data_IF_180940197614
#
_entry.id   IF_180940197614
#
_cell.length_a   1.000
_cell.length_b   1.000
_cell.length_c   1.000
_cell.angle_alpha   90.00
_cell.angle_beta   90.00
_cell.angle_gamma   90.00
#
_symmetry.space_group_name_H-M   'P 1'
#
loop_
_entity.id
_entity.type
_entity.pdbx_description
1 polymer ?
#
# COMPACT_ATOMS: atom_id res chain seq x y z
N UNK A 1 5.10 25.46 30.49
CA UNK A 1 5.41 25.64 29.21
C UNK A 1 3.97 25.81 28.42
N UNK A 2 3.62 25.95 27.43
CA UNK A 2 2.73 26.45 26.49
C UNK A 2 2.39 25.82 25.66
N UNK A 3 1.14 25.17 25.08
CA UNK A 3 0.95 24.71 24.30
C UNK A 3 1.30 25.02 23.15
N UNK A 4 1.74 26.07 22.65
CA UNK A 4 2.39 26.31 20.97
C UNK A 4 3.59 25.86 21.48
N UNK A 5 4.48 25.77 22.10
CA UNK A 5 5.83 25.55 22.62
C UNK A 5 6.09 23.95 23.00
N UNK A 6 5.11 23.34 23.34
CA UNK A 6 4.66 22.14 23.58
C UNK A 6 4.33 21.28 22.49
N UNK A 7 3.58 21.71 21.02
CA UNK A 7 3.66 21.40 20.10
C UNK A 7 4.35 21.34 19.10
N UNK A 8 5.13 22.61 18.79
CA UNK A 8 6.41 22.78 18.48
C UNK A 8 7.81 21.54 18.94
N UNK A 9 7.80 21.24 19.44
CA UNK A 9 8.35 20.60 20.70
C UNK A 9 8.40 19.21 20.05
N UNK A 10 6.97 18.59 20.09
CA UNK A 10 6.48 17.27 20.01
C UNK A 10 6.12 17.16 18.53
N UNK A 11 6.37 18.25 17.65
CA UNK A 11 6.73 18.45 16.23
C UNK A 11 8.14 18.01 15.78
N UNK A 12 9.03 17.99 16.27
CA UNK A 12 10.39 17.25 16.39
C UNK A 12 10.39 15.68 17.28
N UNK A 13 9.74 15.41 18.06
CA UNK A 13 10.00 14.41 19.45
C UNK A 13 9.12 13.49 18.84
N UNK A 14 8.01 13.64 18.86
CA UNK A 14 6.98 12.41 18.20
C UNK A 14 5.70 13.11 18.50
N UNK A 15 4.68 12.85 18.65
CA UNK A 15 3.25 13.57 19.64
C UNK A 15 2.92 12.76 20.32
N UNK A 16 3.80 11.96 20.82
CA UNK A 16 3.24 11.16 22.35
C UNK A 16 3.16 11.83 23.62
N UNK A 17 1.61 11.55 24.26
CA UNK A 17 1.47 12.52 24.81
C UNK A 17 0.93 13.80 25.46
N UNK A 18 0.54 13.78 23.67
CA UNK A 18 -0.62 14.44 23.14
C UNK A 18 -2.12 13.38 23.00
N UNK A 19 -3.32 14.06 23.44
CA UNK A 19 -4.36 13.36 22.94
C UNK A 19 -5.57 14.28 22.87
N UNK A 20 -6.86 13.37 21.81
CA UNK A 20 -7.61 14.26 20.98
C UNK A 20 -8.57 15.33 21.81
N UNK A 21 -8.07 15.78 23.49
CA UNK A 21 -8.70 16.61 23.67
C UNK A 21 -8.51 18.15 23.22
N UNK A 22 -6.92 17.59 22.81
CA UNK A 22 -6.54 19.05 22.51
C UNK A 22 -6.66 19.75 21.01
N UNK A 23 -7.64 18.99 20.32
CA UNK A 23 -8.47 19.38 18.89
C UNK A 23 -8.86 20.71 18.97
N UNK A 24 -9.51 21.42 19.84
CA UNK A 24 -9.96 22.40 19.54
C UNK A 24 -8.74 23.57 19.96
N UNK A 25 -7.94 23.65 20.95
CA UNK A 25 -7.13 24.32 20.98
C UNK A 25 -5.99 24.54 19.59
N UNK A 26 -5.61 22.95 19.31
CA UNK A 26 -4.79 22.99 18.02
C UNK A 26 -5.57 23.90 16.68
N UNK A 27 -6.93 23.76 16.47
CA UNK A 27 -7.58 24.42 15.62
C UNK A 27 -6.91 25.88 15.92
N UNK A 28 -7.28 26.55 16.84
CA UNK A 28 -7.02 27.56 17.55
C UNK A 28 -5.57 28.42 17.41
N UNK A 29 -4.21 27.78 17.95
CA UNK A 29 -3.15 27.83 17.71
C UNK A 29 -2.88 27.82 15.45
N UNK A 30 -3.34 26.46 14.99
CA UNK A 30 -3.49 26.94 13.83
C UNK A 30 -4.36 28.03 12.73
N UNK A 31 -4.96 28.33 13.04
CA UNK A 31 -5.46 29.65 12.59
C UNK A 31 -5.11 31.08 12.61
N UNK A 32 -4.96 31.43 14.07
CA UNK A 32 -4.21 32.61 15.09
C UNK A 32 -3.01 32.21 15.17
N UNK A 33 -2.45 31.45 15.92
CA UNK A 33 -1.33 31.56 16.78
C UNK A 33 -0.23 31.69 16.45
N UNK A 34 0.96 31.77 16.73
CA UNK A 34 2.38 31.98 16.23
C UNK A 34 2.64 31.17 15.46
N UNK A 35 3.10 32.38 14.14
CA UNK A 35 3.29 31.21 13.05
C UNK A 35 4.62 30.05 12.66
N UNK A 36 5.35 30.13 14.14
CA UNK A 36 5.87 29.00 14.31
C UNK A 36 5.64 27.88 14.84
N UNK A 37 4.51 27.71 15.36
CA UNK A 37 3.43 26.73 15.95
C UNK A 37 2.18 26.31 14.90
N UNK A 38 1.90 26.94 14.01
CA UNK A 38 0.91 26.96 12.95
C UNK A 38 0.95 25.74 12.17
N UNK A 39 2.69 25.31 11.97
CA UNK A 39 2.94 24.34 10.93
C UNK A 39 2.40 22.74 12.08
N UNK A 40 3.35 22.88 13.30
CA UNK A 40 3.56 21.75 14.79
C UNK A 40 1.97 21.38 14.84
N UNK A 41 1.02 22.63 14.60
CA UNK A 41 -0.21 22.34 14.91
C UNK A 41 -0.78 21.77 14.10
N UNK A 42 -0.67 21.59 12.67
CA UNK A 42 -1.48 21.08 11.64
C UNK A 42 -0.87 19.24 11.63
N UNK A 43 0.21 19.35 12.01
CA UNK A 43 0.62 17.90 12.28
C UNK A 43 -0.15 17.15 13.25
N UNK A 44 0.23 18.08 14.43
CA UNK A 44 -0.66 17.22 15.70
C UNK A 44 -2.31 17.00 15.16
N UNK A 45 -2.84 18.39 14.49
CA UNK A 45 -4.21 17.77 14.26
C UNK A 45 -4.31 16.46 13.36
N UNK A 46 -3.50 16.47 12.42
CA UNK A 46 -3.47 15.11 11.60
C UNK A 46 -3.00 13.71 12.09
N UNK A 47 -2.19 13.65 13.41
CA UNK A 47 -1.67 12.34 14.11
C UNK A 47 -2.76 12.44 15.28
N UNK A 48 -3.78 12.85 15.38
CA UNK A 48 -4.63 12.91 16.97
C UNK A 48 -6.20 12.74 16.27
N UNK A 49 -6.30 13.09 15.13
CA UNK A 49 -8.16 13.04 14.50
C UNK A 49 -7.47 13.03 13.06
N UNK A 50 -6.76 12.81 12.17
CA UNK A 50 -6.68 12.66 10.85
C UNK A 50 -7.31 13.68 10.28
N UNK A 51 -7.70 13.51 8.94
CA UNK A 51 -8.59 14.54 7.98
C UNK A 51 -9.63 15.14 8.77
N UNK A 52 -10.15 14.27 9.52
CA UNK A 52 -11.72 14.73 10.50
C UNK A 52 -11.18 16.23 11.59
N UNK A 53 -9.50 15.90 12.07
CA UNK A 53 -9.19 17.22 12.63
C UNK A 53 -9.23 18.40 11.83
N UNK A 54 -9.08 18.39 10.50
CA UNK A 54 -8.61 19.54 9.51
C UNK A 54 -9.76 20.45 9.54
N UNK A 55 -9.51 21.58 9.80
CA UNK A 55 -10.59 22.96 8.66
C UNK A 55 -10.71 22.84 7.27
N UNK A 56 -11.90 23.02 7.15
CA UNK A 56 -12.20 22.63 5.57
C UNK A 56 -10.89 23.75 4.40
N UNK A 57 -11.15 24.70 5.12
CA UNK A 57 -9.76 25.46 4.73
C UNK A 57 -8.73 24.89 4.52
N UNK A 58 -8.17 23.94 5.57
CA UNK A 58 -6.99 23.31 5.42
C UNK A 58 -7.26 22.15 4.61
N UNK A 59 -8.01 21.61 4.58
CA UNK A 59 -8.89 20.05 3.37
C UNK A 59 -8.58 20.54 2.58
N UNK A 60 -9.20 21.78 1.90
CA UNK A 60 -8.83 22.64 0.48
C UNK A 60 -7.55 23.19 0.14
N UNK A 61 -6.83 23.46 0.73
CA UNK A 61 -5.43 23.62 0.34
C UNK A 61 -4.33 22.79 0.31
N UNK A 62 -5.26 21.00 1.18
CA UNK A 62 -4.24 20.43 1.01
C UNK A 62 -4.72 19.40 -0.54
N UNK A 63 -5.56 19.43 -0.61
CA UNK A 63 -6.52 19.25 -1.91
C UNK A 63 -5.93 19.80 -3.39
N UNK A 64 -5.66 20.75 -2.98
CA UNK A 64 -4.74 21.80 -4.41
C UNK A 64 -3.83 21.50 -4.37
N UNK A 65 -2.74 20.81 -3.09
CA UNK A 65 -1.57 21.08 -3.32
C UNK A 65 -0.97 19.46 -3.70
N UNK A 66 -2.21 18.72 -3.68
CA UNK A 66 -2.41 17.19 -4.56
C UNK A 66 -2.11 17.61 -5.92
N UNK A 67 -3.31 18.20 -6.44
CA UNK A 67 -3.59 18.47 -7.79
C UNK A 67 -2.47 19.16 -8.61
N UNK A 68 -1.88 20.16 -7.90
CA UNK A 68 -0.69 21.06 -7.90
C UNK A 68 0.61 19.90 -8.43
N UNK A 69 0.78 18.53 -7.54
CA UNK A 69 1.77 18.07 -7.86
C UNK A 69 1.50 16.71 -8.42
N UNK A 70 0.50 16.44 -8.63
CA UNK A 70 0.43 15.36 -9.49
C UNK A 70 0.87 15.08 -11.32
N UNK A 71 1.13 16.23 -11.74
CA UNK A 71 1.79 16.64 -12.74
C UNK A 71 3.08 16.32 -13.12
N UNK A 72 3.82 16.52 -12.03
CA UNK A 72 4.50 15.87 -11.67
C UNK A 72 5.65 14.90 -11.03
N UNK A 73 4.14 13.95 -10.48
CA UNK A 73 4.50 13.32 -9.41
C UNK A 73 4.99 12.18 -10.42
N UNK A 74 6.10 11.29 -9.92
CA UNK A 74 6.34 10.43 -10.80
C UNK A 74 6.50 8.74 -9.72
N UNK A 75 6.36 7.74 -10.01
CA UNK A 75 6.19 6.51 -9.31
C UNK A 75 7.57 6.27 -8.99
N UNK A 76 7.75 5.97 -7.63
CA UNK A 76 9.13 5.65 -6.86
C UNK A 76 8.03 4.62 -6.00
N UNK A 77 9.82 3.70 -5.55
CA UNK A 77 9.38 2.75 -4.63
C UNK A 77 8.55 2.93 -3.74
N UNK A 78 7.54 2.28 -3.10
CA UNK A 78 6.13 1.68 -2.03
C UNK A 78 7.08 0.83 -1.51
N UNK A 79 7.47 1.51 -0.35
CA UNK A 79 8.43 -0.08 0.43
C UNK A 79 7.68 0.68 2.13
N UNK A 80 7.13 -0.52 2.38
CA UNK A 80 7.07 -0.52 3.94
C UNK A 80 7.15 -1.95 4.47
N UNK A 81 7.39 -1.97 5.99
CA UNK A 81 7.63 -3.26 6.36
C UNK A 81 6.71 -4.72 6.05
N UNK A 82 5.32 -4.31 5.86
CA UNK A 82 4.33 -4.95 5.25
C UNK A 82 3.43 -4.84 3.80
N UNK A 83 4.11 -5.58 2.72
CA UNK A 83 4.32 -4.96 1.33
C UNK A 83 2.79 -5.96 0.97
N UNK A 84 1.72 -5.51 0.94
CA UNK A 84 0.45 -6.54 -0.21
C UNK A 84 -0.06 -5.28 -1.27
N UNK A 85 0.38 -5.86 -2.30
CA UNK A 85 -0.22 -5.83 -3.40
C UNK A 85 -1.35 -6.24 -4.43
N UNK A 86 -1.86 -5.95 -5.41
CA UNK A 86 -2.21 -6.63 -6.67
C UNK A 86 -1.65 -5.89 -7.79
N UNK A 87 -1.47 -6.71 -8.83
CA UNK A 87 -1.74 -6.45 -10.03
C UNK A 87 -2.44 -6.30 -11.05
N UNK A 88 -3.21 -5.63 -12.36
CA UNK A 88 -4.21 -5.99 -13.22
C UNK A 88 -3.58 -5.83 -14.35
N UNK A 89 -3.80 -6.51 -14.96
CA UNK A 89 -3.29 -6.25 -16.85
C UNK A 89 -3.93 -4.80 -17.16
N UNK A 90 -4.04 -4.15 -18.06
CA UNK A 90 -5.05 -3.24 -18.53
C UNK A 90 -5.19 -1.86 -17.31
N UNK A 91 -6.15 -1.05 -17.28
CA UNK A 91 -6.34 -0.44 -16.53
C UNK A 91 -7.75 0.85 -16.96
N UNK A 92 -8.81 -0.42 -16.08
CA UNK A 92 -9.69 0.66 -15.94
C UNK A 92 -9.87 0.68 -14.46
N UNK A 93 -9.63 1.59 -13.70
CA UNK A 93 -9.34 1.98 -12.28
C UNK A 93 -10.71 1.48 -11.59
N UNK A 94 -11.89 2.43 -12.24
CA UNK A 94 -13.23 2.51 -12.24
C UNK A 94 -13.45 1.15 -11.84
N UNK A 95 -13.51 0.24 -12.61
CA UNK A 95 -13.65 -1.26 -12.77
C UNK A 95 -13.17 -2.31 -12.18
N UNK A 96 -11.60 -2.38 -11.88
CA UNK A 96 -11.14 -2.91 -10.82
C UNK A 96 -11.67 -2.29 -9.20
N UNK A 97 -11.84 -0.93 -8.73
CA UNK A 97 -12.64 -0.60 -7.87
C UNK A 97 -13.92 -1.16 -7.64
N UNK A 98 -14.66 -1.34 -8.56
CA UNK A 98 -15.83 -2.38 -8.61
C UNK A 98 -15.53 -3.37 -8.10
N UNK A 99 -14.95 -4.00 -8.29
CA UNK A 99 -14.62 -5.51 -8.32
C UNK A 99 -14.27 -6.05 -6.80
N UNK A 100 -13.16 -4.95 -6.45
CA UNK A 100 -12.87 -4.87 -5.09
C UNK A 100 -13.71 -4.61 -4.24
N UNK A 101 -14.83 -3.71 -4.57
CA UNK A 101 -15.96 -3.26 -3.79
C UNK A 101 -15.82 -1.85 -2.86
N UNK A 102 -14.45 -1.28 -3.78
CA UNK A 102 -14.13 0.81 -3.62
C UNK A 102 -15.28 0.99 -4.49
N UNK A 103 -15.69 2.09 -3.52
CA UNK A 103 -16.92 3.30 -3.65
C UNK A 103 -17.11 4.42 -4.10
N UNK A 104 -15.54 4.90 -3.19
CA UNK A 104 -15.04 5.92 -3.02
C UNK A 104 -13.78 6.19 -3.14
N UNK A 105 -13.19 7.61 -3.80
CA UNK A 105 -11.84 7.97 -4.41
C UNK A 105 -11.88 9.02 -4.33
N UNK A 106 -10.41 9.34 -3.95
CA UNK A 106 -9.67 10.53 -4.48
C UNK A 106 -8.69 10.55 -4.90
N UNK A 107 -8.26 11.29 -5.97
CA UNK A 107 -6.66 11.70 -6.19
C UNK A 107 -5.52 11.83 -5.31
N UNK A 108 -4.57 11.18 -5.72
CA UNK A 108 -3.11 10.72 -4.52
C UNK A 108 -1.93 11.62 -4.82
N UNK A 109 -1.17 11.34 -4.40
CA UNK A 109 0.64 11.58 -4.68
C UNK A 109 1.19 10.06 -4.39
N UNK A 110 1.63 9.65 -5.17
CA UNK A 110 2.57 8.35 -4.80
C UNK A 110 3.30 8.51 -3.35
N UNK A 111 3.43 9.79 -3.05
CA UNK A 111 4.05 9.83 -1.69
C UNK A 111 2.80 9.95 -0.68
N UNK A 112 1.83 10.24 -0.75
CA UNK A 112 0.49 10.64 -0.22
C UNK A 112 0.39 8.53 -0.14
N UNK A 113 0.54 7.89 -1.71
CA UNK A 113 0.18 6.38 -0.99
C UNK A 113 1.30 5.72 -0.59
N UNK A 114 2.58 5.99 -0.52
CA UNK A 114 3.60 5.45 -0.12
C UNK A 114 3.33 5.60 2.09
N UNK A 115 2.98 6.65 2.43
CA UNK A 115 2.21 7.52 3.72
C UNK A 115 1.01 6.38 3.95
N UNK A 116 0.22 6.24 3.16
CA UNK A 116 -0.81 5.25 3.72
C UNK A 116 -0.67 4.13 3.66
N UNK A 117 0.31 3.17 2.48
CA UNK A 117 0.45 1.85 2.66
C UNK A 117 1.62 1.29 3.88
N UNK A 118 2.26 2.09 4.34
CA UNK A 118 3.13 1.94 5.63
C UNK A 118 1.78 2.11 6.68
N UNK A 119 1.24 3.33 6.68
CA UNK A 119 0.49 2.75 7.91
C UNK A 119 -0.20 2.41 8.39
N UNK A 120 -1.02 1.99 7.17
CA UNK A 120 -1.97 0.79 7.05
C UNK A 120 -1.66 -0.85 7.01
N UNK A 121 -0.48 -1.07 6.87
CA UNK A 121 0.42 -2.23 7.24
C UNK A 121 0.93 -2.87 9.01
N UNK A 122 1.32 -1.42 9.26
CA UNK A 122 1.45 -1.28 11.07
C UNK A 122 -0.31 -1.63 11.45
N UNK A 123 -1.21 -1.49 10.62
CA UNK A 123 -1.84 -1.99 11.68
C UNK A 123 -3.42 -0.69 12.05
N UNK A 124 -2.99 0.87 10.79
CA UNK A 124 -3.62 2.04 11.22
C UNK A 124 -4.06 2.25 12.43
N UNK A 125 -4.75 3.49 12.64
CA UNK A 125 -5.35 4.25 13.84
C UNK A 125 -6.31 3.24 14.81
N UNK A 126 -6.15 1.99 14.46
CA UNK A 126 -6.64 0.78 16.27
C UNK A 126 -5.36 -0.30 15.70
N UNK A 127 -4.35 -0.57 15.11
CA UNK A 127 -3.40 -1.65 15.04
C UNK A 127 -4.08 -2.61 14.30
N UNK A 128 -5.20 -2.87 13.57
CA UNK A 128 -5.92 -3.92 12.59
C UNK A 128 -5.61 -3.69 11.36
N UNK A 129 -4.85 -5.04 11.38
CA UNK A 129 -4.89 -5.22 9.63
C UNK A 129 -5.72 -5.69 8.92
N UNK A 130 -6.83 -4.83 9.03
CA UNK A 130 -8.08 -5.14 8.31
C UNK A 130 -8.55 -4.11 7.18
N UNK A 131 -7.76 -2.57 7.06
CA UNK A 131 -7.98 -2.43 5.96
C UNK A 131 -8.36 -2.09 4.77
N UNK A 132 -9.08 -1.69 4.24
CA UNK A 132 -9.68 -1.65 3.20
C UNK A 132 -9.21 -0.70 2.27
N UNK A 133 -8.63 0.31 2.63
CA UNK A 133 -8.71 1.79 1.79
C UNK A 133 -6.96 0.87 1.23
N UNK A 134 -6.79 1.57 -0.29
CA UNK A 134 -5.62 0.90 -1.14
C UNK A 134 -5.48 2.02 -1.64
N UNK A 135 -4.17 2.29 -2.04
CA UNK A 135 -3.81 3.03 -3.02
C UNK A 135 -3.49 2.66 -4.89
N UNK A 136 -4.29 3.22 -5.54
CA UNK A 136 -3.99 2.83 -7.02
C UNK A 136 -3.45 3.10 -7.95
N UNK A 137 -2.22 2.94 -8.59
CA UNK A 137 -1.14 3.30 -9.61
C UNK A 137 -2.55 3.61 -10.90
N UNK A 138 -1.81 4.98 -11.37
CA UNK A 138 -2.13 5.33 -12.86
C UNK A 138 -2.05 3.88 -13.66
N UNK A 139 -2.21 3.61 -14.91
CA UNK A 139 -1.88 2.64 -15.32
C UNK A 139 -0.27 2.71 -16.38
N UNK A 140 0.43 1.87 -16.25
CA UNK A 140 1.82 1.22 -16.05
C UNK A 140 2.07 0.84 -16.65
N UNK A 141 3.19 0.91 -18.27
CA UNK A 141 3.38 -0.36 -19.03
C UNK A 141 2.72 -1.40 -18.68
N UNK A 142 1.00 -1.26 -19.17
CA UNK A 142 0.29 -2.18 -19.44
C UNK A 142 -0.60 -2.54 -18.31
N UNK A 143 -0.09 -2.36 -16.97
CA UNK A 143 -0.55 -3.02 -15.47
C UNK A 143 -1.01 -1.81 -14.88
N UNK A 144 -1.60 -2.09 -14.01
CA UNK A 144 -2.42 -1.15 -13.25
C UNK A 144 -1.82 -1.78 -11.49
N UNK A 145 -1.20 -1.16 -10.59
CA UNK A 145 -1.31 -1.69 -8.97
C UNK A 145 -1.99 -1.15 -7.92
N UNK A 146 -2.54 -1.83 -7.55
CA UNK A 146 -3.35 -1.96 -5.98
C UNK A 146 -2.65 -2.11 -4.82
N UNK A 147 -2.41 -1.45 -3.91
CA UNK A 147 -1.33 -1.52 -2.53
C UNK A 147 -2.37 -1.40 -1.75
N UNK A 148 -2.17 -2.09 -0.33
CA UNK A 148 -2.91 -1.95 0.63
C UNK A 148 -2.81 -3.45 1.18
N UNK A 149 -3.24 -3.10 2.52
CA UNK A 149 -3.65 -4.46 3.29
C UNK A 149 -4.30 -5.80 2.91
N UNK A 150 -5.45 -5.17 2.65
CA UNK A 150 -6.38 -6.04 2.10
C UNK A 150 -6.01 -6.61 0.78
N UNK A 151 -5.23 -6.41 0.65
CA UNK A 151 -4.38 -7.07 -1.29
C UNK A 151 -3.88 -8.21 -0.98
N UNK A 152 -3.73 -8.90 0.81
CA UNK A 152 -2.28 -10.32 1.25
C UNK A 152 -3.37 -11.35 0.62
N UNK A 153 -2.53 -12.07 -0.24
CA UNK A 153 -3.07 -13.17 -0.64
C UNK A 153 -2.91 -14.27 0.50
N UNK A 154 -2.18 -14.12 1.55
CA UNK A 154 -2.26 -14.85 2.29
C UNK A 154 -3.23 -14.61 3.93
N UNK A 155 -4.00 -13.74 4.18
CA UNK A 155 -4.60 -13.45 5.07
C UNK A 155 -6.17 -12.71 4.79
N UNK A 156 -6.10 -12.10 3.34
CA UNK A 156 -7.55 -11.83 2.88
C UNK A 156 -7.92 -13.23 2.05
N UNK A 157 -9.50 -13.77 2.72
CA UNK A 157 -10.36 -14.34 1.65
C UNK A 157 -10.60 -14.03 0.51
N UNK A 158 -11.18 -12.95 -0.15
CA UNK A 158 -11.70 -12.27 -1.12
C UNK A 158 -10.50 -12.36 -2.29
N UNK A 159 -9.15 -12.09 -1.84
CA UNK A 159 -8.02 -11.67 -3.00
C UNK A 159 -7.92 -12.95 -4.43
N UNK A 160 -8.33 -14.08 -3.45
CA UNK A 160 -8.43 -14.83 -4.73
C UNK A 160 -9.74 -15.19 -5.67
N UNK A 161 -11.04 -14.67 -5.17
CA UNK A 161 -12.06 -14.04 -5.77
C UNK A 161 -11.44 -12.78 -6.63
N UNK A 162 -11.29 -11.67 -6.47
CA UNK A 162 -10.63 -10.74 -6.90
C UNK A 162 -9.68 -11.07 -8.14
N UNK A 163 -8.99 -11.75 -7.74
CA UNK A 163 -7.62 -12.26 -8.42
C UNK A 163 -8.43 -13.14 -9.73
N UNK A 164 -9.32 -13.61 -9.27
CA UNK A 164 -10.18 -14.94 -10.86
C UNK A 164 -10.51 -14.07 -11.50
N UNK A 165 -11.32 -12.95 -10.78
CA UNK A 165 -12.19 -11.88 -11.59
C UNK A 165 -11.74 -11.12 -12.33
N UNK A 166 -10.58 -10.60 -11.82
CA UNK A 166 -9.36 -9.63 -12.30
C UNK A 166 -9.27 -10.16 -13.84
N UNK A 167 -8.62 -11.57 -13.39
CA UNK A 167 -7.83 -12.05 -14.54
C UNK A 167 -9.09 -12.27 -15.67
N UNK A 168 -10.00 -12.90 -15.57
CA UNK A 168 -11.44 -13.34 -16.46
C UNK A 168 -11.34 -12.01 -17.24
N UNK A 169 -11.21 -10.47 -16.83
CA UNK A 169 -11.60 -10.14 -17.14
C UNK A 169 -10.67 -9.29 -18.10
N UNK A 170 -9.72 -8.98 -17.98
CA UNK A 170 -8.05 -8.78 -18.17
C UNK A 170 -6.99 -9.19 -18.63
N UNK A 171 -7.19 -10.78 -18.95
CA UNK A 171 -6.47 -11.78 -19.01
C UNK A 171 -5.51 -12.24 -18.14
N UNK A 172 -4.90 -11.13 -17.20
CA UNK A 172 -4.21 -11.47 -16.00
C UNK A 172 -4.31 -10.82 -14.97
N UNK A 173 -4.20 -11.59 -13.81
CA UNK A 173 -4.08 -10.69 -12.34
C UNK A 173 -3.27 -11.40 -11.39
N UNK A 174 -2.52 -10.68 -10.86
CA UNK A 174 -1.79 -11.43 -9.30
C UNK A 174 -1.70 -10.52 -8.10
N UNK A 175 -1.55 -11.47 -7.34
CA UNK A 175 -1.92 -10.82 -5.63
C UNK A 175 0.04 -11.19 -5.05
N UNK A 176 0.43 -10.24 -4.22
CA UNK A 176 1.27 -10.81 -3.60
C UNK A 176 1.65 -10.29 -2.21
N UNK A 177 2.64 -10.98 -1.80
CA UNK A 177 2.96 -10.07 -0.16
C UNK A 177 4.32 -10.62 -0.31
N UNK A 178 5.19 -9.13 0.68
CA UNK A 178 6.01 -8.95 0.64
C UNK A 178 7.00 -8.71 2.18
N UNK A 179 7.30 -9.16 3.49
CA UNK A 179 7.64 -8.80 4.56
C UNK A 179 8.97 -8.09 4.43
N UNK A 180 8.67 -7.14 4.18
CA UNK A 180 10.73 -6.65 3.88
C UNK A 180 11.62 -6.77 5.65
N UNK A 181 11.15 -7.54 6.71
CA UNK A 181 12.08 -7.67 7.82
C UNK A 181 11.98 -9.24 7.93
N UNK A 182 11.58 -9.87 6.57
CA UNK A 182 11.74 -11.55 6.86
C UNK A 182 10.30 -12.27 7.26
N UNK A 183 9.30 -11.26 6.92
CA UNK A 183 8.02 -11.57 7.73
C UNK A 183 6.83 -12.63 6.33
N UNK A 184 8.34 -13.45 5.59
CA UNK A 184 7.65 -14.16 4.53
C UNK A 184 7.30 -13.29 2.98
N UNK A 185 7.12 -14.25 2.08
CA UNK A 185 6.70 -14.13 0.67
C UNK A 185 5.77 -14.68 0.09
N UNK A 186 4.82 -14.69 -0.32
CA UNK A 186 3.40 -15.05 -1.08
C UNK A 186 3.17 -14.43 -2.13
N UNK A 187 2.48 -15.29 -3.48
CA UNK A 187 1.79 -15.18 -4.76
C UNK A 187 0.82 -15.50 -4.65
N UNK A 188 0.23 -15.23 -5.85
CA UNK A 188 -1.13 -15.98 -6.13
C UNK A 188 -1.21 -15.27 -7.81
N UNK A 189 -1.29 -16.17 -8.55
CA UNK A 189 -1.35 -15.86 -10.16
C UNK A 189 -2.74 -16.12 -10.49
N UNK A 190 -3.31 -15.49 -11.27
CA UNK A 190 -4.30 -15.84 -12.30
C UNK A 190 -4.29 -15.40 -13.40
N UNK A 191 -4.50 -16.39 -14.25
CA UNK A 191 -4.76 -15.76 -15.68
C UNK A 191 -5.78 -16.14 -16.14
N UNK A 192 -6.64 -15.89 -17.17
CA UNK A 192 -7.82 -16.10 -18.22
C UNK A 192 -9.22 -16.50 -17.04
N UNK A 193 -9.05 -16.08 -15.82
CA UNK A 193 -10.57 -16.32 -14.42
C UNK A 193 -9.67 -17.53 -14.62
N UNK A 194 -8.40 -18.11 -14.24
CA UNK A 194 -8.01 -19.54 -13.50
C UNK A 194 -6.77 -18.82 -12.53
N UNK A 195 -6.82 -19.53 -11.32
CA UNK A 195 -5.88 -19.52 -10.36
C UNK A 195 -4.98 -20.28 -11.20
N UNK A 196 -3.43 -19.85 -11.10
CA UNK A 196 -2.48 -20.98 -12.06
C UNK A 196 -1.30 -21.23 -11.01
N UNK A 197 -1.16 -20.38 -10.29
CA UNK A 197 0.01 -20.69 -8.81
C UNK A 197 -0.24 -19.96 -7.74
N UNK A 198 -0.31 -20.85 -6.34
CA UNK A 198 -0.11 -20.20 -5.41
C UNK A 198 0.79 -20.26 -4.61
N UNK A 199 1.50 -19.70 -3.83
CA UNK A 199 2.25 -19.76 -3.07
C UNK A 199 2.59 -18.87 -2.10
N UNK A 200 2.94 -19.77 -0.70
CA UNK A 200 3.10 -18.90 0.35
C UNK A 200 4.39 -19.43 1.17
N UNK A 201 5.13 -18.69 1.81
CA UNK A 201 6.53 -19.41 2.57
C UNK A 201 5.74 -19.65 4.07
N UNK A 202 5.06 -18.91 4.39
CA UNK A 202 4.44 -18.89 6.23
C UNK A 202 2.98 -19.77 6.17
N UNK A 203 2.53 -20.27 4.43
CA UNK A 203 1.63 -21.41 5.04
C UNK A 203 1.98 -22.33 3.53
N UNK A 204 2.95 -22.89 3.61
CA UNK A 204 3.64 -23.48 2.10
C UNK A 204 1.99 -24.63 1.84
N UNK A 205 1.20 -25.54 3.14
CA UNK A 205 0.46 -26.24 3.36
C UNK A 205 -0.82 -25.60 2.13
N UNK A 206 -0.36 -24.53 1.59
CA UNK A 206 -1.81 -23.79 1.03
C UNK A 206 -1.37 -23.39 -0.30
N UNK A 207 -0.05 -23.75 -0.89
CA UNK A 207 0.54 -23.53 -2.14
C UNK A 207 -0.16 -24.64 -3.01
N UNK A 208 -0.36 -24.13 -4.19
CA UNK A 208 -1.25 -25.01 -5.70
C UNK A 208 -0.73 -24.05 -6.99
N UNK A 209 -0.43 -25.42 -8.15
CA UNK A 209 0.08 -24.84 -9.28
C UNK A 209 1.04 -25.64 -9.47
N UNK A 210 1.64 -25.91 -10.58
CA UNK A 210 2.90 -26.01 -11.12
C UNK A 210 3.92 -24.55 -10.82
N UNK A 211 5.29 -24.80 -10.45
CA UNK A 211 6.16 -23.74 -10.58
C UNK A 211 6.29 -22.86 -11.82
N UNK A 212 6.15 -21.45 -11.68
CA UNK A 212 6.72 -20.19 -12.38
C UNK A 212 7.76 -20.52 -13.12
N UNK A 213 7.64 -19.99 -14.37
CA UNK A 213 9.41 -20.07 -14.92
C UNK A 213 10.07 -19.61 -14.23
N UNK A 214 10.09 -18.54 -13.04
CA UNK A 214 11.09 -17.71 -12.49
C UNK A 214 11.44 -18.71 -11.50
N UNK A 215 10.60 -19.22 -10.89
CA UNK A 215 10.83 -20.31 -9.93
C UNK A 215 11.55 -21.75 -10.26
N UNK A 216 11.10 -22.10 -10.94
CA UNK A 216 11.70 -22.81 -11.71
C UNK A 216 13.10 -22.88 -12.00
N UNK A 217 13.81 -21.32 -12.91
CA UNK A 217 15.19 -20.84 -13.06
C UNK A 217 15.73 -20.79 -11.75
N UNK A 218 15.17 -20.28 -10.54
CA UNK A 218 15.76 -20.45 -9.41
C UNK A 218 16.34 -21.72 -8.51
N UNK A 219 14.92 -22.55 -8.59
CA UNK A 219 15.07 -23.91 -8.02
C UNK A 219 16.40 -24.48 -8.53
N UNK A 220 16.40 -24.26 -10.80
CA UNK A 220 17.67 -24.94 -11.01
C UNK A 220 19.05 -24.17 -10.51
N UNK A 221 19.18 -23.60 -10.11
CA UNK A 221 20.35 -22.51 -10.21
C UNK A 221 21.16 -22.61 -8.63
N UNK A 222 19.71 -22.68 -7.57
CA UNK A 222 20.03 -23.07 -6.36
C UNK A 222 20.45 -24.90 -6.40
N UNK A 223 20.02 -25.38 -7.28
CA UNK A 223 20.39 -27.12 -7.11
C UNK A 223 18.77 -27.99 -6.47
N UNK A 224 17.77 -26.70 -6.41
CA UNK A 224 16.76 -27.75 -5.74
C UNK A 224 16.25 -28.18 -6.75
N UNK A 225 15.45 -29.48 -6.16
CA UNK A 225 15.04 -30.73 -6.95
C UNK A 225 13.31 -30.58 -6.74
N UNK A 226 12.82 -30.56 -5.61
CA UNK A 226 11.96 -30.36 -5.13
C UNK A 226 10.94 -28.74 -5.04
N UNK A 227 9.64 -29.01 -5.09
CA UNK A 227 9.06 -27.95 -5.43
C UNK A 227 9.11 -26.91 -3.88
N UNK A 228 8.93 -25.34 -4.24
CA UNK A 228 9.46 -24.45 -3.20
C UNK A 228 8.22 -24.94 -1.76
N UNK A 229 7.07 -25.18 -2.21
CA UNK A 229 6.21 -25.53 -0.81
C UNK A 229 6.95 -26.78 -0.44
N UNK A 230 7.59 -27.88 -0.61
CA UNK A 230 8.15 -28.87 0.16
C UNK A 230 9.75 -28.40 0.35
N UNK A 231 10.44 -27.31 0.11
CA UNK A 231 11.49 -27.53 0.68
C UNK A 231 11.91 -27.43 2.25
N UNK A 232 12.74 -27.79 2.97
CA UNK A 232 13.03 -27.73 4.24
C UNK A 232 13.21 -25.91 4.43
N UNK A 233 13.49 -25.82 6.00
CA UNK A 233 13.39 -23.99 6.48
C UNK A 233 15.21 -23.30 5.65
N UNK A 234 15.85 -23.88 5.52
CA UNK A 234 17.10 -23.26 5.13
C UNK A 234 17.34 -23.33 3.35
N UNK A 235 16.56 -24.07 3.04
CA UNK A 235 16.38 -24.17 1.66
C UNK A 235 15.35 -23.38 1.11
N UNK A 236 14.63 -22.83 1.85
CA UNK A 236 13.10 -21.96 1.57
C UNK A 236 13.51 -21.07 1.51
N UNK A 237 14.70 -19.99 2.50
CA UNK A 237 15.16 -18.88 2.74
C UNK A 237 16.05 -18.73 1.76
N UNK A 238 16.49 -19.54 1.58
CA UNK A 238 17.84 -19.92 -0.22
C UNK A 238 16.67 -19.24 -1.19
N UNK A 239 15.43 -20.40 -1.22
CA UNK A 239 14.54 -19.94 -2.55
C UNK A 239 14.28 -18.53 -2.40
N UNK A 240 13.68 -17.98 -1.50
CA UNK A 240 12.92 -16.74 -1.56
C UNK A 240 13.87 -15.27 -1.63
N UNK A 241 14.83 -15.64 -0.67
CA UNK A 241 15.72 -14.91 -0.71
C UNK A 241 16.03 -14.01 -2.33
N UNK A 242 15.81 -15.26 -3.24
CA UNK A 242 16.35 -14.92 -4.78
C UNK A 242 15.38 -14.98 -5.71
N UNK A 243 14.26 -15.57 -4.99
CA UNK A 243 12.73 -15.58 -5.98
C UNK A 243 11.78 -15.17 -5.20
N UNK A 244 11.64 -13.77 -4.24
CA UNK A 244 10.65 -12.96 -3.23
C UNK A 244 9.81 -12.56 -4.12
N UNK A 245 8.58 -12.34 -4.04
CA UNK A 245 7.08 -11.89 -4.47
C UNK A 245 8.14 -10.17 -5.17
N UNK A 246 8.22 -9.36 -4.48
CA UNK A 246 9.28 -8.42 -5.87
C UNK A 246 9.65 -8.92 -6.88
N UNK A 247 10.56 -9.63 -7.01
CA UNK A 247 10.98 -10.98 -7.82
C UNK A 247 10.49 -11.25 -9.04
N UNK A 248 8.94 -12.09 -8.33
CA UNK A 248 8.32 -12.81 -8.93
C UNK A 248 7.31 -11.68 -10.03
N UNK A 249 6.89 -10.72 -9.07
CA UNK A 249 6.24 -9.85 -9.96
C UNK A 249 7.09 -8.88 -10.87
N UNK A 250 8.62 -8.57 -10.69
CA UNK A 250 9.24 -7.74 -11.74
C UNK A 250 9.05 -8.90 -13.19
N UNK A 251 9.34 -10.27 -13.08
CA UNK A 251 9.12 -11.55 -13.99
C UNK A 251 7.74 -11.26 -14.74
N UNK A 252 6.50 -11.09 -13.65
CA UNK A 252 5.45 -11.70 -14.58
C UNK A 252 4.28 -10.11 -14.92
N UNK A 253 4.62 -8.99 -14.49
CA UNK A 253 3.82 -7.84 -14.15
C UNK A 253 4.81 -6.68 -14.11
N UNK A 254 4.72 -5.50 -12.18
CA UNK A 254 4.92 -4.91 -12.42
C UNK A 254 5.65 -5.08 -10.59
N UNK A 255 6.75 -4.77 -10.33
CA UNK A 255 7.25 -4.54 -8.75
C UNK A 255 6.78 -3.10 -8.54
N UNK A 256 6.32 -2.97 -7.50
CA UNK A 256 6.04 -0.98 -6.94
C UNK A 256 7.03 -1.35 -5.69
N UNK A 257 7.82 -2.14 -5.06
CA UNK A 257 8.60 -2.26 -4.19
C UNK A 257 10.24 -2.35 -3.77
N UNK A 258 10.55 -2.89 -4.85
CA UNK A 258 11.93 -3.28 -4.61
C UNK A 258 13.05 -3.08 -6.03
N UNK A 259 12.81 -3.48 -6.80
CA UNK A 259 13.33 -3.96 -8.27
C UNK A 259 14.03 -2.29 -9.32
N UNK A 260 13.45 -1.95 -9.21
CA UNK A 260 12.97 -0.56 -9.72
C UNK A 260 11.84 -0.67 -10.90
N UNK A 261 11.78 0.49 -11.05
CA UNK A 261 10.89 0.92 -12.45
C UNK A 261 11.49 0.78 -13.55
N UNK A 262 10.84 0.28 -14.39
CA UNK A 262 11.12 0.13 -16.10
C UNK A 262 11.57 1.82 -16.12
N UNK A 263 13.27 1.81 -16.99
CA UNK A 263 13.75 3.10 -17.60
C UNK A 263 12.29 3.80 -18.47
N UNK A 264 11.68 3.10 -19.23
CA UNK A 264 10.63 3.32 -20.25
C UNK A 264 9.59 3.32 -19.19
N UNK A 265 9.00 3.87 -18.37
CA UNK A 265 7.71 3.76 -17.97
C UNK A 265 6.40 4.45 -18.73
N UNK A 266 5.80 3.42 -19.36
CA UNK A 266 4.75 4.85 -19.72
C UNK A 266 3.72 4.84 -19.02
N UNK A 267 3.08 6.28 -18.70
CA UNK A 267 2.12 6.67 -17.59
C UNK A 267 0.84 6.87 -18.34
N UNK A 268 -0.21 6.53 -18.18
CA UNK A 268 -1.74 6.92 -18.59
C UNK A 268 -2.51 7.27 -17.16
N UNK A 269 -3.57 8.67 -16.99
CA UNK A 269 -4.38 8.46 -15.71
C UNK A 269 -3.22 9.17 -14.44
N UNK A 270 -4.53 9.25 -13.55
CA UNK A 270 -3.71 9.99 -12.30
C UNK A 270 -3.70 8.52 -10.98
N UNK A 271 -2.63 8.33 -10.22
CA UNK A 271 -2.82 7.84 -8.85
C UNK A 271 -4.09 8.62 -8.19
N UNK A 272 -4.90 7.47 -7.50
CA UNK A 272 -5.68 7.51 -6.43
C UNK A 272 -5.67 6.75 -4.99
N UNK A 273 -5.91 7.22 -4.04
CA UNK A 273 -6.81 6.34 -2.90
C UNK A 273 -7.73 6.04 -3.01
N UNK A 274 -8.61 5.09 -2.81
CA UNK A 274 -10.05 4.26 -2.97
C UNK A 274 -10.19 3.87 -1.64
N UNK A 275 -11.48 3.37 -1.03
CA UNK A 275 -12.13 2.89 0.04
C UNK A 275 -13.36 2.66 -0.42
N UNK A 276 -14.35 1.66 0.12
CA UNK A 276 -15.65 1.57 0.31
C UNK A 276 -16.49 2.66 1.27
N UNK A 277 -17.25 2.82 0.83
CA UNK A 277 -18.55 4.40 1.46
C UNK A 277 -18.44 3.83 3.00
N UNK A 278 -18.50 2.42 3.65
CA UNK A 278 -18.80 2.17 4.90
C UNK A 278 -17.35 2.87 6.02
N UNK A 279 -16.29 2.71 5.27
CA UNK A 279 -15.39 3.73 5.31
C UNK A 279 -14.75 5.16 5.19
N UNK A 280 -16.20 6.00 5.17
CA UNK A 280 -16.26 7.18 5.25
C UNK A 280 -16.15 7.81 6.12
N UNK A 281 -16.42 7.05 7.69
CA UNK A 281 -16.17 7.95 8.83
C UNK A 281 -15.02 7.37 9.58
N UNK A 282 -13.95 6.80 8.78
CA UNK A 282 -12.76 6.63 8.91
C UNK A 282 -11.47 7.35 8.64
N UNK A 283 -10.97 8.01 10.18
CA UNK A 283 -9.54 8.35 9.77
C UNK A 283 -8.01 8.06 9.33
N UNK A 284 -7.92 7.90 8.09
CA UNK A 284 -6.77 7.10 7.95
C UNK A 284 -5.79 7.64 8.41
N UNK A 285 -5.74 8.73 8.40
CA UNK A 285 -4.15 9.51 8.52
C UNK A 285 -4.28 10.03 10.19
N UNK A 286 -5.09 9.54 11.02
CA UNK A 286 -4.98 9.42 12.77
C UNK A 286 -3.67 8.50 12.86
N UNK A 287 -2.95 8.57 13.75
CA UNK A 287 -2.07 8.16 14.29
C UNK A 287 -0.81 7.92 13.13
N UNK A 288 -1.03 7.94 12.26
CA UNK A 288 0.14 8.34 11.03
C UNK A 288 1.37 8.76 11.76
N UNK A 289 2.68 8.48 11.51
CA UNK A 289 3.57 8.99 11.75
C UNK A 289 4.41 9.51 10.75
N UNK A 290 4.12 9.53 9.95
CA UNK A 290 5.14 9.72 8.07
C UNK A 290 4.48 10.57 7.69
N UNK A 291 4.77 11.72 8.21
CA UNK A 291 4.18 12.97 6.61
C UNK A 291 4.87 13.38 6.12
N UNK A 292 5.29 12.79 4.92
CA UNK A 292 5.75 13.68 3.56
C UNK A 292 5.19 14.18 3.06
N UNK A 293 4.56 15.64 3.18
CA UNK A 293 3.26 16.41 2.39
C UNK A 293 4.26 17.44 1.76
#
# INVERSE_FOLDING_TARGET
MNLADLVTDAANKGFSGLDASLLPELRAIRREGPARARRPALLALLHLGGERALDPADLAVLRRLIEMRLPYDRPHTIDGCFNAWLTVRGGDQREIMQVLGLTRSAPATYGLGEALVAHLGHGGPDGSRTWRHVFISPWLNGWTVVSGPSCDPNDEPRVEEWVRELSSRYGDAQAYFYGSQGDGDAWLVGSRGQIVRRFSSEKPETSAGEPLPIEQRTLARLGLTSPPEWLDGGELWDFVGECGAPQVAANMSIDPVSTGWPDDLHIHGQPLVAWPESDDDVSILRDCYVFRI
#
